data_IF_939463780965
#
_entry.id   IF_939463780965
#
_cell.length_a   1.000
_cell.length_b   1.000
_cell.length_c   1.000
_cell.angle_alpha   90.00
_cell.angle_beta   90.00
_cell.angle_gamma   90.00
#
_symmetry.space_group_name_H-M   'P 1'
#
loop_
_entity.id
_entity.type
_entity.pdbx_description
1 polymer ?
#
# COMPACT_ATOMS: atom_id res chain seq x y z
N UNK A 1 0.40 0.97 -13.67
CA UNK A 1 -0.20 1.36 -11.89
C UNK A 1 0.27 2.40 -11.59
N UNK A 2 1.82 2.30 -11.58
CA UNK A 2 2.77 3.51 -11.30
C UNK A 2 2.45 4.87 -11.52
N UNK A 3 2.05 5.32 -12.68
CA UNK A 3 1.82 6.47 -12.93
C UNK A 3 0.11 7.32 -11.89
N UNK A 4 -0.50 5.95 -11.56
CA UNK A 4 -1.87 6.29 -10.82
C UNK A 4 -1.53 6.16 -9.33
N UNK A 5 0.17 5.85 -9.01
CA UNK A 5 0.89 6.31 -7.61
C UNK A 5 1.31 7.22 -7.75
N UNK A 6 1.88 7.38 -8.58
CA UNK A 6 2.43 9.11 -8.82
C UNK A 6 1.73 10.08 -8.51
N UNK A 7 0.39 10.01 -9.24
CA UNK A 7 -0.63 11.03 -8.75
C UNK A 7 -1.15 11.23 -7.49
N UNK A 8 -1.78 10.49 -6.93
CA UNK A 8 -1.85 9.89 -5.78
C UNK A 8 -0.82 10.71 -4.55
N UNK A 9 0.51 9.88 -4.40
CA UNK A 9 1.77 10.50 -3.72
C UNK A 9 1.85 11.98 -3.97
N UNK A 10 1.73 12.81 -5.26
CA UNK A 10 1.58 14.28 -5.37
C UNK A 10 0.66 14.91 -5.13
N UNK A 11 -0.59 14.42 -5.07
CA UNK A 11 -1.81 15.24 -4.41
C UNK A 11 -1.72 14.95 -3.00
N UNK A 12 -1.28 13.70 -2.22
CA UNK A 12 -0.92 13.98 -0.79
C UNK A 12 0.01 14.77 -0.94
N UNK A 13 1.57 14.61 -1.53
CA UNK A 13 2.36 15.53 -1.25
C UNK A 13 2.16 17.29 -1.60
N UNK A 14 1.50 17.48 -2.30
CA UNK A 14 1.01 19.34 -2.12
C UNK A 14 -0.07 19.54 -1.30
N UNK A 15 -0.80 18.83 -0.72
CA UNK A 15 -2.13 19.14 0.44
C UNK A 15 -1.24 19.07 1.84
N UNK A 16 0.01 18.03 1.47
CA UNK A 16 0.82 17.67 3.04
C UNK A 16 2.06 18.72 3.02
N UNK A 17 2.59 18.92 2.20
CA UNK A 17 2.95 20.38 2.08
C UNK A 17 2.44 21.82 2.00
N UNK A 18 1.56 22.07 2.00
CA UNK A 18 0.90 23.18 2.15
C UNK A 18 0.65 23.38 3.78
N UNK A 19 0.17 21.87 3.92
CA UNK A 19 -0.70 22.17 5.55
C UNK A 19 0.09 20.78 6.03
N UNK A 20 1.36 21.09 6.83
CA UNK A 20 2.16 19.90 7.75
C UNK A 20 1.07 20.14 8.90
N UNK A 21 0.37 18.95 9.17
CA UNK A 21 -0.74 19.33 10.52
C UNK A 21 0.23 17.76 11.23
N UNK A 22 0.23 18.12 12.13
CA UNK A 22 1.14 17.14 13.60
C UNK A 22 0.05 16.12 13.53
N UNK A 23 0.17 14.62 13.30
CA UNK A 23 -0.34 13.77 13.87
C UNK A 23 -1.41 13.68 12.44
N UNK A 24 -1.49 14.33 11.60
CA UNK A 24 -2.34 14.36 10.13
C UNK A 24 -2.64 12.85 10.03
N UNK A 25 -3.89 12.58 9.20
CA UNK A 25 -3.40 10.94 8.45
C UNK A 25 -4.22 12.17 7.34
N UNK A 26 -4.22 11.00 6.04
CA UNK A 26 -5.41 11.29 4.53
C UNK A 26 -6.84 11.70 5.10
N UNK A 27 -7.44 11.04 6.00
CA UNK A 27 -8.69 11.39 6.79
C UNK A 27 -9.02 12.92 7.25
N UNK A 28 -7.92 13.37 7.57
CA UNK A 28 -8.08 14.55 7.91
C UNK A 28 -8.02 15.64 7.03
N UNK A 29 -7.06 15.50 6.11
CA UNK A 29 -6.89 16.43 4.70
C UNK A 29 -8.58 16.63 3.94
N UNK A 30 -8.85 15.35 3.65
CA UNK A 30 -10.46 14.85 3.47
C UNK A 30 -11.75 15.55 4.15
N UNK A 31 -11.30 15.44 5.45
CA UNK A 31 -12.43 16.07 6.62
C UNK A 31 -12.42 18.10 6.35
N UNK A 32 -11.33 18.40 6.09
CA UNK A 32 -10.73 20.01 5.55
C UNK A 32 -11.47 20.36 4.49
N UNK A 33 -11.15 19.26 3.57
CA UNK A 33 -10.99 19.95 1.96
C UNK A 33 -12.56 19.57 1.09
N UNK A 34 -13.14 18.48 1.51
CA UNK A 34 -13.95 17.77 0.83
C UNK A 34 -15.40 17.53 1.75
N UNK A 35 -15.21 17.08 2.75
CA UNK A 35 -17.15 16.80 3.62
C UNK A 35 -16.50 15.97 4.39
N UNK A 36 -17.29 16.50 5.48
CA UNK A 36 -17.26 15.50 6.87
C UNK A 36 -17.32 14.27 6.93
N UNK A 37 -18.65 13.97 6.15
CA UNK A 37 -19.06 12.43 5.93
C UNK A 37 -17.97 11.16 5.11
N UNK A 38 -17.76 12.29 3.77
CA UNK A 38 -16.69 11.72 3.05
C UNK A 38 -14.93 10.91 3.92
N UNK A 39 -15.25 12.02 4.74
CA UNK A 39 -13.91 11.59 6.30
C UNK A 39 -14.14 10.64 6.58
N UNK A 40 -15.72 10.60 7.57
CA UNK A 40 -15.50 9.89 8.48
C UNK A 40 -15.71 8.28 7.95
N UNK A 41 -16.51 8.06 6.37
CA UNK A 41 -16.20 6.57 5.87
C UNK A 41 -14.76 6.57 5.05
N UNK A 42 -14.14 7.56 4.51
CA UNK A 42 -12.65 7.21 4.69
C UNK A 42 -12.02 6.98 5.61
N UNK A 43 -11.88 7.76 7.62
CA UNK A 43 -11.32 7.04 8.41
C UNK A 43 -11.64 5.61 8.63
N UNK A 44 -12.82 4.95 8.96
CA UNK A 44 -13.14 3.39 8.63
C UNK A 44 -12.86 2.72 7.57
N UNK A 45 -12.58 3.37 6.31
CA UNK A 45 -12.23 2.56 5.48
C UNK A 45 -10.60 2.48 5.70
N UNK A 46 -9.73 3.24 6.31
CA UNK A 46 -8.40 2.96 6.18
C UNK A 46 -8.39 1.93 7.41
N UNK A 47 -8.86 2.11 8.33
CA UNK A 47 -8.74 1.20 9.77
C UNK A 47 -9.15 0.30 9.02
N UNK A 48 -10.10 -0.26 8.66
CA UNK A 48 -10.41 -1.52 7.74
C UNK A 48 -9.82 -2.21 6.95
N UNK A 49 -8.57 -1.07 5.84
CA UNK A 49 -7.79 -1.61 5.10
C UNK A 49 -6.82 -2.30 5.87
N UNK A 50 -6.27 -1.27 6.99
CA UNK A 50 -4.87 -1.98 7.70
C UNK A 50 -5.33 -3.31 8.27
N UNK A 51 -6.49 -3.06 8.81
CA UNK A 51 -6.69 -4.46 9.90
C UNK A 51 -7.08 -5.39 8.98
N UNK A 52 -7.28 -6.26 8.14
CA UNK A 52 -7.35 -6.42 6.40
C UNK A 52 -6.13 -6.99 6.42
N UNK A 53 -5.02 -6.01 6.39
CA UNK A 53 -4.02 -6.13 5.59
C UNK A 53 -2.83 -6.79 6.57
N UNK A 54 -3.12 -6.80 7.86
CA UNK A 54 -2.31 -7.28 8.62
C UNK A 54 -2.43 -9.21 8.58
N UNK A 55 -3.84 -9.74 8.36
CA UNK A 55 -4.07 -11.02 8.42
C UNK A 55 -3.63 -11.24 6.85
N UNK A 56 -3.73 -10.57 5.89
CA UNK A 56 -3.27 -10.98 4.88
C UNK A 56 -1.50 -11.22 4.62
N UNK A 57 -0.63 -10.66 5.28
CA UNK A 57 0.54 -10.41 5.62
C UNK A 57 1.24 -11.60 6.39
N UNK A 58 0.22 -12.15 7.67
CA UNK A 58 0.56 -13.50 8.47
C UNK A 58 -0.05 -14.50 7.61
N UNK A 59 -0.62 -14.31 6.71
CA UNK A 59 -1.39 -15.75 5.60
C UNK A 59 0.12 -15.57 4.79
N UNK A 60 1.09 -15.05 4.11
CA UNK A 60 2.03 -14.43 3.23
C UNK A 60 3.06 -14.98 4.04
N UNK A 61 3.08 -14.76 5.23
CA UNK A 61 4.20 -15.11 5.81
C UNK A 61 4.55 -17.16 6.14
N UNK A 62 3.35 -17.30 6.80
CA UNK A 62 2.47 -19.07 6.69
C UNK A 62 3.01 -19.88 5.25
N UNK A 63 2.34 -18.97 4.37
CA UNK A 63 2.99 -19.75 3.48
C UNK A 63 4.24 -19.73 2.84
N UNK A 64 5.00 -18.85 3.47
CA UNK A 64 6.40 -18.76 3.19
C UNK A 64 7.11 -19.76 4.33
N UNK A 65 6.74 -19.73 5.24
CA UNK A 65 7.23 -20.98 6.20
C UNK A 65 6.98 -22.17 5.87
N UNK A 66 5.75 -22.64 5.05
CA UNK A 66 5.49 -23.94 4.37
C UNK A 66 6.82 -24.48 3.36
N UNK A 67 7.45 -23.40 2.61
CA UNK A 67 8.74 -23.54 1.91
C UNK A 67 9.55 -24.52 2.33
N UNK A 68 9.65 -24.33 3.81
CA UNK A 68 11.38 -25.08 4.18
C UNK A 68 10.96 -26.24 5.13
N UNK A 69 9.00 -26.42 5.63
CA UNK A 69 8.55 -27.31 6.38
C UNK A 69 7.36 -27.42 6.47
N UNK A 70 6.50 -28.62 6.59
CA UNK A 70 5.07 -28.73 6.44
C UNK A 70 4.74 -29.62 8.21
N UNK A 71 6.03 -29.98 8.59
CA UNK A 71 5.88 -30.77 9.87
C UNK A 71 4.63 -29.91 11.36
N UNK A 72 4.73 -28.35 10.83
CA UNK A 72 4.37 -27.72 12.09
C UNK A 72 2.36 -27.23 11.44
N UNK A 73 1.79 -27.48 11.59
CA UNK A 73 0.30 -27.03 11.11
C UNK A 73 -0.02 -25.54 11.34
N UNK A 74 -0.41 -25.25 9.95
CA UNK A 74 -0.13 -23.20 9.57
C UNK A 74 -0.85 -22.47 10.37
N UNK A 75 -1.74 -23.74 11.51
CA UNK A 75 -2.45 -22.72 12.32
C UNK A 75 -1.29 -22.12 13.85
N UNK A 76 -0.29 -22.86 14.23
CA UNK A 76 0.10 -22.53 15.12
C UNK A 76 1.40 -21.41 14.20
N UNK A 77 2.20 -21.36 12.87
CA UNK A 77 2.56 -20.64 12.42
C UNK A 77 1.56 -19.02 12.81
N UNK A 78 0.53 -19.31 11.96
CA UNK A 78 -0.58 -18.05 12.46
C UNK A 78 -0.76 -17.54 13.47
N UNK A 79 -0.32 -18.52 14.89
CA UNK A 79 -0.61 -17.65 16.25
C UNK A 79 0.71 -17.09 16.94
N UNK A 80 1.86 -17.82 16.41
CA UNK A 80 3.53 -17.29 16.35
C UNK A 80 3.52 -15.87 16.10
N UNK A 81 2.90 -15.66 14.25
CA UNK A 81 3.28 -14.56 13.79
C UNK A 81 2.26 -13.29 14.62
N UNK A 82 1.36 -13.78 14.52
CA UNK A 82 -0.20 -13.12 15.27
C UNK A 82 0.34 -12.53 16.96
N UNK A 83 0.95 -13.39 17.46
CA UNK A 83 1.42 -12.64 19.19
C UNK A 83 2.30 -12.32 19.11
N UNK A 84 3.51 -12.14 18.45
CA UNK A 84 4.65 -11.36 18.02
C UNK A 84 4.63 -10.19 17.48
N UNK A 85 3.22 -10.11 16.69
CA UNK A 85 3.24 -8.93 15.67
C UNK A 85 2.22 -8.01 16.54
N UNK A 86 1.48 -8.68 17.93
CA UNK A 86 0.89 -8.26 18.68
C UNK A 86 1.73 -7.43 20.00
N UNK A 87 2.76 -8.14 20.44
CA UNK A 87 3.28 -7.87 21.19
C UNK A 87 4.58 -6.42 20.85
N UNK A 88 5.15 -6.56 19.79
CA UNK A 88 5.92 -5.39 19.52
C UNK A 88 5.22 -4.35 19.45
N UNK A 89 4.25 -4.45 19.04
CA UNK A 89 2.97 -3.23 18.82
C UNK A 89 2.57 -2.63 20.28
N UNK A 90 2.21 -3.66 21.19
CA UNK A 90 2.16 -3.38 22.58
C UNK A 90 3.59 -2.70 23.38
N UNK A 91 4.78 -3.16 23.73
CA UNK A 91 5.96 -3.64 24.00
C UNK A 91 6.62 -2.51 23.65
N UNK A 92 7.32 -2.84 22.29
CA UNK A 92 8.44 -2.23 21.50
C UNK A 92 8.60 -0.75 20.62
N UNK A 93 7.32 0.07 20.80
CA UNK A 93 6.75 1.28 19.74
C UNK A 93 8.23 2.10 19.94
N UNK A 94 8.90 2.17 20.79
CA UNK A 94 10.18 2.71 21.11
C UNK A 94 11.28 2.54 20.11
N UNK A 95 11.54 1.15 19.73
CA UNK A 95 12.40 1.03 18.84
C UNK A 95 11.76 0.46 16.95
N UNK A 96 10.59 0.37 17.25
CA UNK A 96 10.21 0.87 15.67
C UNK A 96 10.67 1.40 14.33
N UNK A 97 10.82 2.75 15.15
CA UNK A 97 11.72 3.12 13.84
C UNK A 97 12.97 2.42 13.27
N UNK A 98 13.68 2.07 13.96
CA UNK A 98 15.15 1.66 14.29
C UNK A 98 14.99 0.56 13.52
N UNK A 99 14.12 -0.95 14.22
CA UNK A 99 13.80 -2.14 13.81
C UNK A 99 13.45 -1.96 12.39
N UNK A 100 12.62 -0.72 11.68
CA UNK A 100 12.16 -0.37 10.31
C UNK A 100 12.85 -0.29 9.01
N UNK A 101 14.14 0.49 10.00
CA UNK A 101 15.51 0.75 9.03
C UNK A 101 16.18 -0.09 8.67
N UNK A 102 16.26 -1.02 9.52
CA UNK A 102 16.74 -2.50 9.45
C UNK A 102 16.07 -3.38 8.36
N UNK A 103 15.10 -3.42 8.75
CA UNK A 103 13.75 -4.30 7.42
C UNK A 103 13.87 -3.69 6.28
N UNK A 104 13.85 -2.60 6.11
CA UNK A 104 13.74 -1.35 4.82
C UNK A 104 15.23 -1.54 4.20
N UNK A 105 15.97 -1.37 4.45
CA UNK A 105 17.26 -2.02 4.27
C UNK A 105 17.03 -3.34 3.81
N UNK A 106 17.07 -4.36 4.36
CA UNK A 106 17.14 -5.64 3.74
C UNK A 106 16.11 -5.92 2.43
N UNK A 107 14.81 -5.40 2.67
CA UNK A 107 13.92 -5.29 1.32
C UNK A 107 14.88 -4.95 0.32
N UNK A 108 15.66 -3.43 0.03
CA UNK A 108 15.87 -3.05 -0.92
C UNK A 108 17.39 -3.86 -1.39
N UNK A 109 18.03 -4.22 -0.27
CA UNK A 109 19.12 -5.28 -1.11
C UNK A 109 18.55 -6.39 -1.68
N UNK A 110 17.43 -6.89 -1.36
CA UNK A 110 17.20 -8.05 -2.09
C UNK A 110 16.29 -7.96 -3.05
N UNK A 111 15.96 -6.92 -3.19
CA UNK A 111 15.23 -6.83 -4.64
C UNK A 111 16.29 -6.04 -5.48
N UNK A 112 16.99 -5.49 -5.44
CA UNK A 112 18.84 -5.39 -6.05
C UNK A 112 19.38 -6.44 -6.46
N UNK A 113 19.27 -6.99 -5.24
CA UNK A 113 20.04 -8.39 -5.49
C UNK A 113 19.56 -9.73 -6.41
N UNK A 114 17.92 -9.62 -6.65
CA UNK A 114 16.70 -9.87 -7.65
C UNK A 114 17.19 -9.89 -8.64
N UNK A 115 17.15 -8.49 -9.17
CA UNK A 115 17.56 -7.40 -10.33
C UNK A 115 18.82 -8.25 -11.17
N UNK A 116 19.54 -7.82 -10.45
CA UNK A 116 21.12 -8.16 -10.70
C UNK A 116 21.49 -9.67 -11.14
N UNK A 117 20.71 -10.46 -10.11
CA UNK A 117 20.74 -12.29 -10.52
C UNK A 117 19.67 -12.20 -12.02
N UNK A 118 18.58 -11.89 -11.98
CA UNK A 118 17.81 -11.72 -13.11
C UNK A 118 19.04 -11.47 -14.91
N UNK A 119 19.43 -10.49 -14.57
CA UNK A 119 20.57 -9.90 -15.57
C UNK A 119 21.59 -10.82 -15.22
N UNK A 120 22.25 -11.15 -15.19
CA UNK A 120 22.81 -12.69 -15.02
C UNK A 120 22.13 -13.71 -15.74
N UNK A 121 20.94 -14.38 -15.37
CA UNK A 121 20.87 -15.47 -15.96
C UNK A 121 20.43 -14.80 -17.39
N UNK A 122 19.10 -13.52 -17.49
CA UNK A 122 18.99 -13.28 -19.35
C UNK A 122 20.55 -13.37 -20.03
N UNK A 123 21.62 -13.17 -19.88
CA UNK A 123 22.54 -13.19 -20.63
C UNK A 123 23.09 -14.41 -20.81
N UNK A 124 22.77 -15.86 -20.09
CA UNK A 124 23.24 -17.01 -19.69
C UNK A 124 24.38 -17.04 -18.66
N UNK A 125 24.78 -16.39 -17.60
CA UNK A 125 25.59 -16.46 -16.85
C UNK A 125 25.03 -17.36 -15.40
N UNK A 126 23.85 -17.96 -15.49
CA UNK A 126 23.97 -19.21 -14.54
C UNK A 126 24.47 -20.43 -15.01
N UNK A 127 23.93 -21.57 -14.38
CA UNK A 127 25.37 -22.52 -14.19
C UNK A 127 24.51 -23.38 -15.15
N UNK A 128 23.62 -23.70 -15.68
CA UNK A 128 22.69 -24.22 -16.80
C UNK A 128 23.87 -23.48 -18.65
N UNK A 129 24.09 -22.38 -18.44
CA UNK A 129 25.18 -21.65 -19.38
C UNK A 129 23.58 -21.06 -20.65
N UNK A 130 22.41 -21.21 -20.00
CA UNK A 130 21.20 -21.26 -20.66
C UNK A 130 21.14 -19.76 -21.35
N UNK A 131 21.23 -19.15 -22.21
CA UNK A 131 21.24 -17.71 -22.93
C UNK A 131 19.44 -17.51 -22.98
N UNK A 132 18.68 -16.96 -22.46
CA UNK A 132 17.43 -16.64 -22.46
C UNK A 132 17.14 -15.42 -23.16
N UNK A 133 17.69 -14.53 -23.00
CA UNK A 133 17.28 -13.46 -23.79
C UNK A 133 15.90 -12.87 -23.77
N UNK A 134 15.33 -12.83 -24.56
CA UNK A 134 13.47 -12.45 -24.87
C UNK A 134 12.80 -13.48 -24.98
N UNK A 135 13.40 -14.81 -25.05
CA UNK A 135 12.85 -15.76 -25.36
C UNK A 135 11.39 -16.34 -25.06
N UNK A 136 11.18 -16.01 -23.75
CA UNK A 136 9.48 -16.04 -23.09
C UNK A 136 8.67 -15.19 -23.58
N UNK A 137 9.12 -13.66 -23.82
CA UNK A 137 8.57 -12.29 -24.30
C UNK A 137 8.01 -12.92 -25.94
N UNK A 138 8.89 -13.47 -26.97
CA UNK A 138 8.83 -13.98 -27.85
C UNK A 138 7.67 -15.16 -28.37
N UNK A 139 7.41 -15.83 -27.18
CA UNK A 139 6.79 -17.07 -27.46
C UNK A 139 5.17 -16.57 -27.02
N UNK A 140 5.24 -16.39 -25.74
CA UNK A 140 3.69 -15.88 -24.84
C UNK A 140 3.94 -14.39 -23.98
N UNK A 141 4.10 -14.17 -24.55
CA UNK A 141 4.30 -12.46 -23.68
C UNK A 141 3.23 -11.99 -22.91
N UNK A 142 1.69 -12.15 -24.10
CA UNK A 142 0.31 -12.49 -23.39
C UNK A 142 -0.25 -13.51 -23.39
N UNK A 143 -0.93 -14.12 -22.15
CA UNK A 143 -1.58 -14.93 -22.06
C UNK A 143 -3.15 -14.91 -21.78
N UNK A 144 -3.83 -15.80 -22.36
CA UNK A 144 -5.41 -16.14 -22.15
C UNK A 144 -5.52 -16.25 -20.49
N UNK A 145 -6.51 -15.55 -20.48
CA UNK A 145 -7.10 -15.77 -18.70
C UNK A 145 -8.66 -15.72 -19.00
N UNK A 146 -8.83 -16.54 -18.42
CA UNK A 146 -10.56 -17.29 -18.09
C UNK A 146 -11.67 -17.39 -19.59
N UNK A 147 -11.03 -16.90 -20.57
CA UNK A 147 -11.91 -16.97 -21.70
C UNK A 147 -10.72 -17.06 -22.84
N UNK A 148 -11.15 -17.41 -24.43
CA UNK A 148 -10.06 -17.73 -25.16
C UNK A 148 -9.54 -16.34 -26.24
N UNK A 149 -8.39 -16.50 -27.08
CA UNK A 149 -8.45 -15.03 -27.73
C UNK A 149 -8.20 -14.00 -27.18
N UNK A 150 -8.37 -12.81 -28.14
CA UNK A 150 -7.63 -11.45 -27.58
C UNK A 150 -8.25 -10.90 -26.16
N UNK A 151 -9.80 -11.24 -25.97
CA UNK A 151 -10.68 -11.51 -25.10
C UNK A 151 -9.79 -11.90 -23.70
N UNK A 152 -9.40 -13.32 -23.79
CA UNK A 152 -9.01 -13.26 -22.54
C UNK A 152 -7.46 -12.84 -22.98
N UNK A 153 -6.50 -12.46 -23.78
CA UNK A 153 -5.35 -11.83 -23.16
C UNK A 153 -5.60 -10.17 -22.77
N UNK A 154 -6.70 -9.66 -22.98
CA UNK A 154 -7.33 -8.25 -22.06
C UNK A 154 -7.58 -8.99 -20.70
N UNK A 155 -8.58 -10.11 -20.53
CA UNK A 155 -8.77 -10.10 -18.77
C UNK A 155 -7.37 -10.49 -18.47
N UNK A 156 -6.50 -11.33 -18.63
CA UNK A 156 -5.10 -11.34 -18.14
C UNK A 156 -4.26 -10.26 -17.83
N UNK A 157 -4.29 -8.70 -18.58
CA UNK A 157 -4.07 -7.89 -18.46
C UNK A 157 -4.44 -7.22 -17.20
N UNK A 158 -6.03 -7.06 -17.49
CA UNK A 158 -6.76 -6.37 -16.58
C UNK A 158 -7.10 -7.08 -15.22
N UNK A 159 -6.53 -8.22 -15.34
CA UNK A 159 -6.33 -9.12 -13.66
C UNK A 159 -5.40 -8.79 -13.18
N UNK A 160 -4.02 -8.90 -13.71
CA UNK A 160 -2.65 -7.95 -13.64
C UNK A 160 -2.42 -6.52 -13.13
N UNK A 161 -3.26 -5.90 -13.99
CA UNK A 161 -3.58 -4.26 -13.26
C UNK A 161 -4.10 -4.23 -11.93
N UNK A 162 -5.52 -4.68 -11.97
CA UNK A 162 -6.25 -4.75 -11.63
C UNK A 162 -5.43 -5.35 -9.62
N UNK A 163 -4.80 -6.53 -9.74
CA UNK A 163 -4.01 -7.26 -8.80
C UNK A 163 -2.63 -6.42 -8.38
N UNK A 164 -2.04 -5.49 -8.97
CA UNK A 164 -0.48 -4.45 -9.00
C UNK A 164 -1.14 -3.77 -7.91
N UNK A 165 -2.72 -3.26 -7.70
CA UNK A 165 -3.04 -2.21 -6.81
C UNK A 165 -2.98 -2.73 -5.47
N UNK A 166 -3.08 -3.61 -5.22
CA UNK A 166 -2.74 -4.52 -4.12
C UNK A 166 -1.22 -4.10 -3.48
N UNK A 167 -0.39 -3.98 -3.79
CA UNK A 167 1.33 -3.66 -3.80
C UNK A 167 1.50 -2.24 -3.57
N UNK A 168 0.67 -1.43 -3.85
CA UNK A 168 0.71 0.16 -3.49
C UNK A 168 -0.01 1.10 -2.53
N UNK A 169 -1.63 0.29 -2.18
CA UNK A 169 -2.48 0.81 -1.76
C UNK A 169 -2.10 1.03 -0.05
N UNK A 170 -2.37 1.95 0.22
CA UNK A 170 -1.55 2.73 1.97
C UNK A 170 -0.32 3.00 1.85
N UNK A 171 0.97 2.90 0.82
CA UNK A 171 1.43 3.46 0.65
C UNK A 171 1.77 4.87 0.71
N UNK A 172 1.51 5.62 -0.20
CA UNK A 172 1.61 6.99 -0.55
C UNK A 172 0.83 7.97 1.11
N UNK A 173 0.07 7.08 1.18
CA UNK A 173 -0.64 7.44 2.87
C UNK A 173 0.39 7.43 3.42
N UNK A 174 1.47 7.05 3.79
CA UNK A 174 2.70 7.10 5.19
C UNK A 174 3.20 8.68 5.10
N UNK A 175 2.98 9.53 3.68
CA UNK A 175 3.57 10.72 3.51
C UNK A 175 3.13 11.51 4.52
N UNK A 176 1.70 11.43 4.10
CA UNK A 176 1.12 12.21 5.58
C UNK A 176 1.50 12.10 6.86
N UNK A 177 1.11 10.95 7.26
CA UNK A 177 1.57 10.28 8.01
C UNK A 177 2.57 11.56 8.84
N UNK A 178 4.51 10.92 8.40
CA UNK A 178 5.62 11.36 8.62
C UNK A 178 5.57 12.61 8.36
N UNK A 179 4.60 13.75 7.60
CA UNK A 179 5.01 14.84 7.82
C UNK A 179 4.82 15.16 9.42
N UNK A 180 3.96 15.04 10.18
CA UNK A 180 3.53 15.75 11.32
C UNK A 180 4.76 15.18 12.05
N UNK A 181 5.57 14.54 12.02
CA UNK A 181 6.94 14.00 12.66
C UNK A 181 8.19 14.19 12.25
N UNK A 182 8.42 14.89 10.56
CA UNK A 182 9.38 15.26 9.95
C UNK A 182 10.20 16.64 10.30
N UNK A 183 11.27 16.65 10.64
CA UNK A 183 11.92 17.97 10.33
C UNK A 183 11.02 18.80 9.51
N UNK A 184 11.20 20.08 9.48
CA UNK A 184 11.19 20.93 8.36
C UNK A 184 10.58 20.33 7.15
N UNK A 185 9.33 19.93 7.73
CA UNK A 185 7.91 18.79 6.31
C UNK A 185 8.01 19.64 5.00
N UNK A 186 7.77 21.16 5.15
CA UNK A 186 7.88 21.59 3.85
C UNK A 186 8.42 21.92 3.00
N UNK A 187 9.75 21.22 3.45
CA UNK A 187 10.94 21.00 2.39
C UNK A 187 11.39 19.38 1.95
N UNK A 188 11.51 18.66 3.37
CA UNK A 188 11.78 17.47 3.22
C UNK A 188 10.30 16.28 2.65
N UNK A 189 9.10 16.94 2.60
CA UNK A 189 7.85 16.17 2.14
C UNK A 189 7.97 16.20 0.75
N UNK A 190 8.34 17.42 -0.17
CA UNK A 190 8.47 17.40 -1.62
C UNK A 190 9.85 16.73 -1.52
N UNK A 191 10.79 16.23 -1.33
CA UNK A 191 12.22 15.67 -1.70
C UNK A 191 11.64 13.92 -1.76
N UNK A 192 10.94 13.72 -0.39
CA UNK A 192 10.39 12.29 -0.50
C UNK A 192 9.44 12.11 -1.41
N UNK A 193 8.38 12.99 -1.94
CA UNK A 193 7.36 12.60 -2.60
C UNK A 193 8.00 12.49 -3.82
N UNK A 194 9.77 13.26 -4.69
CA UNK A 194 9.73 13.25 -5.91
C UNK A 194 11.12 11.78 -5.86
N UNK A 195 11.51 11.27 -4.82
CA UNK A 195 11.99 10.34 -4.53
C UNK A 195 11.30 8.90 -4.82
N UNK A 196 10.42 8.99 -4.13
CA UNK A 196 9.54 7.74 -3.78
C UNK A 196 8.90 7.27 -5.42
N UNK A 197 8.76 8.08 -6.21
CA UNK A 197 8.25 7.62 -7.62
C UNK A 197 9.55 7.31 -8.12
N UNK A 198 10.54 7.56 -8.80
CA UNK A 198 11.92 6.98 -9.07
C UNK A 198 12.46 5.49 -8.78
N UNK A 199 12.11 5.27 -7.25
CA UNK A 199 12.50 3.90 -7.08
C UNK A 199 11.28 2.98 -7.01
N UNK A 200 10.08 3.44 -7.02
CA UNK A 200 8.46 2.74 -7.63
C UNK A 200 8.74 2.41 -9.15
N UNK A 201 9.26 3.15 -9.90
CA UNK A 201 9.14 2.44 -11.19
C UNK A 201 10.58 1.99 -11.75
N UNK A 202 11.91 2.07 -10.74
CA UNK A 202 12.68 1.62 -11.13
C UNK A 202 12.39 0.30 -10.64
N UNK A 203 12.43 -0.60 -9.30
CA UNK A 203 11.97 -1.57 -8.94
C UNK A 203 11.11 -2.34 -9.10
N UNK A 204 9.64 -1.53 -10.08
CA UNK A 204 8.34 -2.54 -10.18
C UNK A 204 8.75 -2.72 -11.77
N UNK A 205 8.98 -2.04 -11.99
CA UNK A 205 9.17 -2.04 -13.98
C UNK A 205 10.25 -2.44 -14.55
N UNK A 206 11.47 -2.57 -13.45
CA UNK A 206 12.55 -3.15 -13.84
C UNK A 206 12.25 -4.72 -13.73
N UNK A 207 11.94 -4.96 -12.21
CA UNK A 207 11.55 -6.01 -11.42
C UNK A 207 10.34 -6.69 -12.56
N UNK A 208 9.40 -6.45 -12.97
CA UNK A 208 8.44 -7.24 -13.48
C UNK A 208 9.05 -7.66 -14.94
N UNK A 209 9.84 -6.81 -15.46
CA UNK A 209 10.57 -7.17 -16.88
C UNK A 209 11.78 -8.25 -16.64
N UNK A 210 12.11 -8.21 -15.47
CA UNK A 210 13.15 -9.41 -14.96
C UNK A 210 12.31 -10.75 -14.74
N UNK A 211 11.33 -10.46 -13.90
CA UNK A 211 10.54 -11.82 -13.89
C UNK A 211 10.22 -12.38 -15.12
N UNK A 212 9.75 -11.58 -16.27
CA UNK A 212 9.05 -11.85 -17.38
C UNK A 212 10.14 -12.65 -18.60
N UNK A 213 11.16 -12.29 -18.32
CA UNK A 213 12.79 -12.42 -19.22
C UNK A 213 13.11 -14.01 -18.30
N UNK A 214 12.90 -14.33 -17.07
CA UNK A 214 13.62 -15.50 -16.62
C UNK A 214 12.71 -16.56 -16.05
N UNK A 215 11.48 -15.95 -16.49
CA UNK A 215 10.10 -17.54 -16.08
C UNK A 215 9.33 -17.30 -17.16
N UNK A 216 8.82 -18.51 -18.15
CA UNK A 216 8.02 -18.91 -18.94
C UNK A 216 6.58 -18.47 -18.58
N UNK A 217 5.62 -17.54 -18.83
CA UNK A 217 4.21 -17.63 -18.73
C UNK A 217 3.35 -19.26 -18.30
N UNK A 218 4.59 -20.14 -19.45
CA UNK A 218 3.75 -21.62 -18.94
C UNK A 218 3.98 -22.15 -18.12
N UNK A 219 4.96 -22.31 -17.25
CA UNK A 219 5.58 -23.03 -15.98
C UNK A 219 4.30 -23.01 -15.29
N UNK A 220 4.28 -24.52 -15.06
CA UNK A 220 3.37 -25.01 -14.52
C UNK A 220 3.59 -24.66 -12.46
N UNK A 221 4.68 -23.99 -12.24
CA UNK A 221 5.01 -23.74 -11.01
C UNK A 221 3.63 -22.33 -10.62
N UNK A 222 3.67 -21.72 -11.71
CA UNK A 222 2.85 -20.32 -11.82
C UNK A 222 1.52 -20.37 -11.52
N UNK A 223 1.06 -22.20 -12.18
CA UNK A 223 -0.45 -22.18 -12.52
C UNK A 223 -0.94 -23.00 -11.74
N UNK A 224 -0.34 -23.88 -11.12
CA UNK A 224 -0.82 -24.78 -10.24
C UNK A 224 -1.47 -24.03 -8.44
N UNK A 225 -1.15 -23.00 -8.40
CA UNK A 225 -2.22 -21.85 -7.24
C UNK A 225 -2.06 -22.97 -6.47
N UNK A 226 -0.72 -23.58 -5.91
CA UNK A 226 -0.55 -24.60 -4.68
C UNK A 226 -0.29 -23.66 -3.28
N UNK A 227 -0.36 -21.88 -3.95
CA UNK A 227 -0.36 -21.19 -2.48
C UNK A 227 1.15 -21.39 -1.59
N UNK A 228 1.89 -22.05 -2.05
CA UNK A 228 3.17 -21.52 -0.90
C UNK A 228 4.55 -20.70 -2.07
N UNK A 229 5.08 -20.69 -1.20
CA UNK A 229 5.99 -19.14 -2.08
C UNK A 229 7.36 -20.17 -2.57
N UNK A 230 7.06 -21.54 -3.53
CA UNK A 230 8.11 -21.99 -4.30
C UNK A 230 7.27 -21.39 -5.52
N UNK A 231 6.24 -20.78 -5.54
CA UNK A 231 4.98 -20.38 -6.57
C UNK A 231 6.09 -18.82 -7.25
N UNK A 232 6.49 -17.89 -6.58
CA UNK A 232 7.63 -16.70 -6.78
C UNK A 232 7.87 -17.13 -7.98
N UNK A 233 7.71 -16.24 -8.77
CA UNK A 233 8.46 -16.18 -10.03
C UNK A 233 10.00 -15.63 -9.84
N UNK A 234 10.39 -15.14 -9.18
CA UNK A 234 12.11 -14.65 -9.18
C UNK A 234 12.25 -16.63 -8.79
N UNK A 235 11.86 -17.21 -7.42
CA UNK A 235 12.50 -18.84 -6.97
C UNK A 235 12.63 -19.47 -8.28
N UNK A 236 11.14 -19.64 -9.24
CA UNK A 236 10.95 -20.34 -9.94
C UNK A 236 12.16 -20.11 -11.34
N UNK A 237 12.40 -18.43 -11.68
CA UNK A 237 13.39 -18.29 -12.47
C UNK A 237 15.19 -18.90 -12.20
N UNK A 238 15.32 -18.39 -10.32
CA UNK A 238 16.56 -19.14 -9.83
C UNK A 238 16.46 -20.51 -10.05
N UNK A 239 15.80 -21.31 -9.85
CA UNK A 239 15.28 -23.09 -9.72
C UNK A 239 15.71 -23.23 -11.32
N UNK A 240 15.12 -22.92 -11.85
CA UNK A 240 15.24 -22.94 -13.44
C UNK A 240 16.90 -22.82 -13.95
N UNK A 241 17.24 -21.94 -13.48
CA UNK A 241 18.83 -21.37 -13.33
C UNK A 241 19.91 -22.29 -13.11
N UNK A 242 19.09 -23.04 -12.30
CA UNK A 242 20.21 -24.03 -11.24
C UNK A 242 21.01 -23.34 -10.88
N UNK A 243 20.12 -22.53 -9.72
CA UNK A 243 21.58 -22.08 -8.76
C UNK A 243 21.17 -22.44 -7.74
N UNK A 244 21.93 -23.07 -6.60
CA UNK A 244 21.82 -23.75 -5.53
C UNK A 244 21.62 -22.94 -4.33
N UNK A 245 20.89 -22.99 -3.38
CA UNK A 245 20.97 -21.75 -2.10
C UNK A 245 20.22 -20.62 -2.15
N UNK A 246 20.47 -20.28 -3.09
CA UNK A 246 19.82 -18.48 -3.48
C UNK A 246 17.92 -18.15 -3.39
N UNK A 247 17.25 -19.54 -3.61
CA UNK A 247 15.73 -19.71 -3.30
C UNK A 247 15.65 -19.58 -1.91
N UNK A 248 16.54 -20.10 -1.16
CA UNK A 248 15.98 -20.01 0.39
C UNK A 248 16.42 -18.58 0.68
N UNK A 249 17.52 -18.05 0.72
CA UNK A 249 17.80 -16.62 0.87
C UNK A 249 16.96 -15.49 0.09
N UNK A 250 16.00 -15.90 -0.55
CA UNK A 250 15.40 -15.25 -1.09
C UNK A 250 14.00 -14.83 -0.21
N UNK A 251 13.32 -16.61 -0.10
CA UNK A 251 12.19 -17.31 0.94
C UNK A 251 12.45 -16.41 2.07
N UNK A 252 13.67 -16.43 3.02
CA UNK A 252 13.98 -15.75 4.15
C UNK A 252 13.91 -14.13 3.92
N UNK A 253 14.57 -13.61 2.98
CA UNK A 253 14.09 -12.06 2.73
C UNK A 253 12.36 -11.92 2.76
N UNK A 254 11.70 -12.70 1.81
CA UNK A 254 10.09 -12.18 1.58
C UNK A 254 10.13 -12.83 3.04
N UNK A 255 10.07 -13.56 3.71
CA UNK A 255 9.32 -13.42 5.28
C UNK A 255 9.11 -12.45 6.08
N UNK A 256 11.15 -11.97 5.92
CA UNK A 256 11.18 -10.87 6.72
C UNK A 256 10.17 -9.81 6.04
N UNK A 257 9.93 -9.97 5.05
CA UNK A 257 9.06 -8.39 4.58
C UNK A 257 7.91 -8.70 4.87
N UNK A 258 7.23 -9.49 4.34
CA UNK A 258 5.84 -9.71 5.28
C UNK A 258 5.85 -9.51 6.62
N UNK A 259 6.34 -9.71 7.56
CA UNK A 259 6.80 -9.67 8.75
C UNK A 259 6.67 -8.20 9.34
N UNK A 260 7.59 -7.46 8.25
CA UNK A 260 7.41 -5.95 8.91
C UNK A 260 6.44 -5.46 8.46
N UNK A 261 5.97 -5.52 7.25
CA UNK A 261 4.58 -5.22 6.46
C UNK A 261 3.52 -5.49 7.39
N UNK A 262 3.25 -6.60 7.79
CA UNK A 262 2.21 -6.82 8.86
C UNK A 262 2.31 -6.01 9.73
N UNK A 263 3.65 -5.71 10.67
CA UNK A 263 3.48 -5.06 11.91
C UNK A 263 3.53 -3.88 12.18
N UNK A 264 3.85 -3.05 10.46
CA UNK A 264 3.74 -1.61 10.15
C UNK A 264 2.01 -1.73 10.25
N UNK A 265 1.54 -2.52 9.08
CA UNK A 265 0.10 -2.13 9.03
C UNK A 265 -1.17 -2.52 10.36
N UNK A 266 -0.76 -3.19 11.45
CA UNK A 266 -0.85 -3.07 12.80
C UNK A 266 -0.68 -2.05 13.69
N UNK A 267 0.45 -1.52 13.36
CA UNK A 267 0.50 -0.16 13.85
C UNK A 267 -0.08 1.10 13.32
N UNK A 268 -0.14 0.91 12.09
CA UNK A 268 -0.56 2.51 11.02
C UNK A 268 -2.48 2.26 11.84
N UNK A 269 -3.12 0.73 11.64
CA UNK A 269 -4.35 0.54 11.64
C UNK A 269 -4.69 0.83 12.99
N UNK A 270 -3.51 0.79 14.33
CA UNK A 270 -4.05 1.31 15.65
C UNK A 270 -4.12 2.37 15.67
N UNK A 271 -3.39 3.42 15.08
CA UNK A 271 -3.29 4.54 15.21
C UNK A 271 -4.16 5.49 14.07
N UNK A 272 -4.78 5.39 13.11
CA UNK A 272 -6.01 5.39 12.65
C UNK A 272 -7.18 5.35 13.42
N UNK A 273 -7.41 3.95 14.19
CA UNK A 273 -8.46 4.05 14.94
C UNK A 273 -8.55 5.10 15.98
N UNK A 274 -7.56 5.58 16.54
CA UNK A 274 -6.89 6.00 17.98
C UNK A 274 -7.37 7.41 17.54
N UNK A 275 -6.68 7.95 16.36
CA UNK A 275 -6.92 9.45 15.73
C UNK A 275 -8.90 9.59 15.71
N UNK A 276 -8.68 8.65 14.62
CA UNK A 276 -10.71 8.37 14.31
C UNK A 276 -11.14 8.68 15.87
N UNK A 277 -11.01 8.06 16.98
CA UNK A 277 -11.27 8.17 18.52
C UNK A 277 -11.13 9.73 19.23
N UNK A 278 -10.13 9.93 18.99
CA UNK A 278 -9.58 11.36 19.50
C UNK A 278 -10.53 12.66 18.62
N UNK A 279 -10.84 12.76 17.78
CA UNK A 279 -11.70 13.47 16.39
C UNK A 279 -13.35 13.14 16.79
N UNK A 280 -13.73 11.86 17.79
CA UNK A 280 -15.23 11.89 18.09
C UNK A 280 -15.54 10.88 16.96
N UNK A 281 -15.22 10.66 16.18
CA UNK A 281 -15.72 9.48 14.91
C UNK A 281 -15.07 7.96 15.51
N UNK A 282 -14.87 7.89 16.91
CA UNK A 282 -14.83 6.22 16.84
C UNK A 282 -15.48 6.14 18.35
N UNK A 283 -15.08 5.36 19.07
CA UNK A 283 -15.67 5.16 20.84
C UNK A 283 -14.72 5.55 21.91
N UNK A 284 -14.79 6.49 22.09
CA UNK A 284 -14.12 7.21 23.38
C UNK A 284 -12.79 5.90 24.25
N UNK A 285 -13.27 4.70 23.99
CA UNK A 285 -12.31 3.66 24.43
C UNK A 285 -10.97 3.88 24.00
N UNK A 286 -11.08 4.36 22.69
CA UNK A 286 -9.88 4.03 21.79
C UNK A 286 -8.93 5.44 22.03
N UNK A 287 -9.29 6.13 22.50
CA UNK A 287 -8.62 7.46 23.17
C UNK A 287 -7.58 6.57 24.00
N UNK A 288 -7.71 5.75 24.50
CA UNK A 288 -6.71 5.66 25.89
C UNK A 288 -5.39 4.95 25.58
N UNK A 289 -4.53 5.28 26.15
CA UNK A 289 -3.06 5.18 26.08
C UNK A 289 -2.52 4.26 27.42
N UNK A 290 -1.63 3.44 27.11
CA UNK A 290 -1.18 3.11 28.50
C UNK A 290 0.28 4.27 29.25
N UNK A 291 0.94 3.48 29.73
CA UNK A 291 2.45 4.43 30.42
C UNK A 291 3.29 4.95 29.21
N UNK A 292 3.33 3.49 28.52
CA UNK A 292 4.41 3.81 27.17
C UNK A 292 3.39 4.52 25.92
N UNK A 293 2.55 5.22 26.21
CA UNK A 293 1.75 6.32 25.27
C UNK A 293 1.30 5.65 23.96
N UNK A 294 0.83 4.05 24.16
CA UNK A 294 0.59 3.02 23.27
C UNK A 294 -0.92 2.70 23.18
N UNK A 295 -1.97 2.88 22.14
CA UNK A 295 -3.51 3.17 22.47
C UNK A 295 -3.95 1.65 22.31
N UNK A 296 -3.85 1.45 23.60
CA UNK A 296 -3.83 -0.61 23.77
C UNK A 296 -5.70 -0.96 23.39
N UNK A 297 -6.25 -0.83 23.62
CA UNK A 297 -7.60 -1.03 22.99
C UNK A 297 -7.49 -1.33 21.61
N UNK A 298 -7.32 0.00 21.10
CA UNK A 298 -7.40 -0.18 19.09
C UNK A 298 -6.45 -0.69 18.73
N UNK A 299 -4.88 -1.21 19.53
CA UNK A 299 -4.51 -2.50 19.26
C UNK A 299 -4.90 -3.62 19.07
N UNK A 300 -5.76 -4.03 20.44
CA UNK A 300 -6.46 -4.87 20.26
C UNK A 300 -7.37 -5.44 19.21
N UNK A 301 -8.69 -4.02 19.17
CA UNK A 301 -9.50 -4.24 18.22
C UNK A 301 -8.74 -4.47 16.44
N UNK A 302 -7.58 -3.69 16.26
CA UNK A 302 -7.07 -3.99 15.16
C UNK A 302 -6.74 -5.56 14.96
N UNK A 303 -6.07 -6.14 15.86
CA UNK A 303 -5.31 -7.22 16.21
C UNK A 303 -6.81 -8.64 16.29
N UNK A 304 -7.80 -8.35 16.97
CA UNK A 304 -8.66 -9.38 16.44
C UNK A 304 -9.16 -9.36 15.11
N UNK A 305 -9.32 -8.92 14.25
CA UNK A 305 -9.22 -8.62 13.07
C UNK A 305 -8.04 -9.88 12.03
N UNK A 306 -6.98 -9.48 12.90
CA UNK A 306 -6.07 -10.40 12.38
C UNK A 306 -6.39 -11.58 12.59
N UNK A 307 -6.93 -12.55 13.50
CA UNK A 307 -7.30 -13.82 13.81
C UNK A 307 -8.25 -14.30 12.57
N UNK A 308 -8.76 -13.45 11.61
CA UNK A 308 -9.08 -13.88 10.26
C UNK A 308 -8.05 -14.91 9.56
N UNK A 309 -6.78 -14.17 9.99
CA UNK A 309 -5.69 -15.27 9.20
C UNK A 309 -6.03 -16.85 9.53
N UNK A 310 -6.40 -17.15 10.61
CA UNK A 310 -6.80 -18.65 10.99
C UNK A 310 -7.87 -19.58 10.05
N UNK A 311 -8.77 -18.65 9.24
CA UNK A 311 -9.54 -18.82 8.02
C UNK A 311 -8.53 -20.03 7.27
N UNK A 312 -6.83 -20.00 7.08
CA UNK A 312 -5.98 -20.45 6.08
C UNK A 312 -6.27 -21.92 6.92
N UNK A 313 -6.62 -22.50 8.11
CA UNK A 313 -7.05 -24.01 8.64
C UNK A 313 -7.90 -24.75 8.10
N UNK A 314 -9.16 -23.78 7.74
CA UNK A 314 -10.28 -24.67 7.23
C UNK A 314 -10.16 -24.73 5.51
N UNK A 315 -9.50 -23.63 5.15
CA UNK A 315 -9.39 -23.28 3.11
C UNK A 315 -8.35 -22.99 2.78
N UNK A 316 -7.77 -22.89 1.32
CA UNK A 316 -6.74 -23.25 0.81
C UNK A 316 -5.79 -21.53 1.32
N UNK A 317 -4.67 -21.43 1.24
CA UNK A 317 -4.36 -20.39 1.99
C UNK A 317 -3.83 -19.38 1.04
N UNK A 318 -4.03 -19.87 -0.09
CA UNK A 318 -4.02 -18.59 -1.76
C UNK A 318 -5.29 -18.34 -1.87
N UNK A 319 -6.56 -18.92 -1.64
CA UNK A 319 -7.94 -18.36 -1.57
C UNK A 319 -8.04 -17.09 -0.72
N UNK A 320 -7.87 -17.37 0.76
CA UNK A 320 -8.03 -16.64 1.61
C UNK A 320 -6.63 -15.83 1.66
N UNK A 321 -6.00 -15.34 1.52
CA UNK A 321 -5.07 -14.27 0.65
C UNK A 321 -5.69 -13.69 -0.25
N UNK A 322 -6.19 -14.08 -1.43
CA UNK A 322 -6.64 -13.67 -2.77
C UNK A 322 -8.60 -12.82 -1.86
N UNK A 323 -8.83 -13.48 -0.96
CA UNK A 323 -9.82 -12.36 -0.22
C UNK A 323 -9.71 -11.30 0.54
N UNK A 324 -8.61 -11.16 1.30
CA UNK A 324 -8.07 -10.66 2.16
C UNK A 324 -7.32 -9.33 1.18
N UNK A 325 -7.10 -9.78 0.12
CA UNK A 325 -5.99 -8.49 -0.97
C UNK A 325 -7.23 -8.15 -1.47
N UNK A 326 -8.21 -8.88 -2.16
CA UNK A 326 -9.05 -7.99 -2.62
C UNK A 326 -9.97 -7.02 -1.87
N UNK A 327 -10.38 -7.27 -0.23
CA UNK A 327 -11.24 -6.38 0.30
C UNK A 327 -10.11 -5.35 0.65
N UNK A 328 -9.01 -5.52 0.73
CA UNK A 328 -7.51 -4.04 0.92
C UNK A 328 -7.67 -3.02 -0.07
N UNK A 329 -7.80 -4.01 -1.72
CA UNK A 329 -7.64 -3.26 -2.87
C UNK A 329 -8.67 -2.27 -2.92
N UNK A 330 -9.76 -3.07 -2.62
CA UNK A 330 -11.00 -1.89 -2.82
C UNK A 330 -11.10 -0.72 -2.05
N UNK A 331 -10.95 -0.76 -0.46
CA UNK A 331 -10.47 0.16 0.21
C UNK A 331 -9.37 0.85 -0.59
N UNK A 332 -8.29 0.78 -0.79
CA UNK A 332 -7.07 1.25 -1.16
C UNK A 332 -7.48 2.53 -2.41
N UNK A 333 -8.54 1.98 -3.43
CA UNK A 333 -9.34 2.45 -4.55
C UNK A 333 -10.24 3.71 -3.99
N UNK A 334 -11.17 3.02 -3.15
CA UNK A 334 -11.87 3.80 -2.32
C UNK A 334 -11.37 4.94 -1.92
N UNK A 335 -10.19 4.76 -0.81
CA UNK A 335 -9.27 5.80 -0.24
C UNK A 335 -9.04 6.59 -0.89
N UNK A 336 -8.64 5.94 -2.54
CA UNK A 336 -7.79 7.21 -3.44
C UNK A 336 -8.70 8.08 -3.84
N UNK A 337 -9.96 7.71 -4.27
CA UNK A 337 -11.06 8.54 -4.62
C UNK A 337 -11.36 9.28 -3.82
N UNK A 338 -11.58 9.36 -2.79
CA UNK A 338 -11.60 10.45 -1.41
C UNK A 338 -10.44 11.25 -0.93
N UNK A 339 -9.20 11.09 -1.43
CA UNK A 339 -8.10 11.67 -1.44
C UNK A 339 -7.71 12.37 -2.73
N UNK A 340 -8.19 12.10 -4.01
CA UNK A 340 -8.29 12.77 -5.53
C UNK A 340 -9.02 13.94 -5.06
N UNK A 341 -10.39 13.44 -4.58
CA UNK A 341 -11.69 14.91 -4.72
C UNK A 341 -11.22 15.61 -3.50
N UNK A 342 -10.44 15.66 -2.25
CA UNK A 342 -9.81 16.38 -1.43
C UNK A 342 -9.00 17.56 -2.04
N UNK A 343 -8.29 17.06 -2.90
CA UNK A 343 -7.34 17.50 -3.68
C UNK A 343 -7.89 18.43 -4.77
N UNK A 344 -8.72 18.18 -5.08
CA UNK A 344 -9.62 18.86 -6.47
C UNK A 344 -10.31 20.28 -5.72
N UNK A 345 -10.75 19.91 -4.41
CA UNK A 345 -11.54 20.82 -4.19
C UNK A 345 -10.79 21.69 -3.48
N UNK A 346 -9.19 21.25 -2.90
CA UNK A 346 -8.45 22.46 -2.35
C UNK A 346 -7.31 23.07 -3.15
N UNK A 347 -7.37 22.64 -5.01
CA UNK A 347 -6.91 22.99 -5.20
C UNK A 347 -8.28 24.79 -6.00
N UNK A 348 -9.05 23.95 -5.84
CA UNK A 348 -9.83 24.70 -6.21
C UNK A 348 -10.09 25.98 -5.48
N UNK A 349 -10.26 26.28 -4.09
CA UNK A 349 -9.88 27.00 -3.05
C UNK A 349 -8.88 27.73 -3.12
N UNK A 350 -7.56 27.14 -3.52
CA UNK A 350 -6.16 28.07 -3.83
C UNK A 350 -6.27 28.81 -4.59
N UNK A 351 -7.35 28.71 -5.90
CA UNK A 351 -7.39 29.44 -6.90
C UNK A 351 -8.61 30.73 -6.74
N UNK A 352 -9.57 30.16 -6.11
CA UNK A 352 -10.55 31.59 -5.25
C UNK A 352 -10.00 32.16 -4.40
N UNK A 353 -9.32 31.85 -3.91
CA UNK A 353 -8.37 32.56 -2.97
C UNK A 353 -7.31 33.75 -3.25
N UNK A 354 -7.07 33.10 -4.71
CA UNK A 354 -6.37 33.46 -5.52
C UNK A 354 -4.31 33.56 -5.05
N UNK A 355 -4.31 31.79 -4.32
CA UNK A 355 -2.70 32.09 -3.41
C UNK A 355 -2.88 30.69 -4.06
N UNK A 356 -3.02 29.92 -5.33
CA UNK A 356 -2.87 28.68 -5.97
C UNK A 356 -0.85 28.87 -6.00
N UNK A 357 -0.79 30.25 -6.33
CA UNK A 357 0.95 30.67 -6.46
C UNK A 357 2.36 30.35 -5.70
N UNK A 358 1.42 30.70 -4.21
CA UNK A 358 1.85 30.65 -2.81
C UNK A 358 2.73 29.34 -2.43
N UNK A 359 1.84 28.39 -3.16
CA UNK A 359 2.26 27.00 -2.72
C UNK A 359 4.00 26.25 -2.88
N UNK A 360 4.62 25.86 -1.49
CA UNK A 360 5.97 25.46 -1.67
C UNK A 360 6.30 24.26 -2.98
N UNK A 361 5.33 23.29 -2.78
CA UNK A 361 5.27 22.46 -3.65
C UNK A 361 4.45 22.12 -4.74
N UNK A 362 4.87 22.39 -6.04
CA UNK A 362 3.88 22.26 -7.06
C UNK A 362 4.42 21.27 -8.43
N UNK A 363 3.20 20.32 -8.13
CA UNK A 363 3.91 19.05 -8.97
C UNK A 363 3.16 18.86 -10.95
N UNK A 364 3.84 18.33 -11.62
CA UNK A 364 3.26 18.83 -13.04
C UNK A 364 1.94 18.08 -13.36
N UNK A 365 1.01 18.08 -14.32
CA UNK A 365 -0.20 17.54 -15.34
C UNK A 365 -0.92 17.69 -13.97
N UNK A 366 -1.24 18.42 -12.66
CA UNK A 366 -2.20 18.55 -12.17
C UNK A 366 -2.98 19.49 -12.71
N UNK A 367 -4.56 19.71 -12.99
CA UNK A 367 -5.30 18.62 -12.50
C UNK A 367 -6.05 17.65 -13.55
N UNK A 368 -5.13 17.51 -14.50
CA UNK A 368 -5.56 16.65 -15.47
C UNK A 368 -5.00 14.97 -15.39
N UNK A 369 -3.95 15.11 -14.57
CA UNK A 369 -3.62 13.55 -13.82
C UNK A 369 -4.36 13.34 -12.85
N UNK A 370 -4.92 14.10 -11.85
CA UNK A 370 -5.79 13.94 -11.17
C UNK A 370 -7.14 12.62 -11.59
N UNK A 371 -7.72 13.95 -12.74
CA UNK A 371 -9.25 13.63 -13.66
C UNK A 371 -8.96 12.06 -13.75
N UNK A 372 -7.71 11.98 -14.48
CA UNK A 372 -7.31 10.68 -15.83
C UNK A 372 -7.63 9.43 -14.71
N UNK A 373 -6.61 9.79 -13.21
CA UNK A 373 -6.51 8.82 -12.09
C UNK A 373 -7.85 8.81 -11.81
N UNK A 374 -8.52 9.71 -11.38
CA UNK A 374 -10.23 9.01 -10.50
C UNK A 374 -10.98 7.92 -11.36
N UNK A 375 -10.79 8.50 -13.15
CA UNK A 375 -11.66 7.80 -13.75
C UNK A 375 -11.00 6.46 -13.71
N UNK A 376 -9.92 6.14 -13.84
CA UNK A 376 -9.13 4.91 -13.65
C UNK A 376 -9.87 4.23 -12.53
N UNK A 377 -9.02 4.86 -11.46
CA UNK A 377 -9.56 4.25 -9.84
C UNK A 377 -10.82 3.52 -10.02
N UNK A 378 -11.74 4.53 -10.16
CA UNK A 378 -13.06 4.33 -10.19
C UNK A 378 -13.60 2.87 -11.07
N UNK A 379 -13.14 2.89 -12.43
CA UNK A 379 -13.30 1.94 -12.90
C UNK A 379 -12.56 0.05 -12.37
N UNK A 380 -11.56 0.72 -11.63
CA UNK A 380 -10.62 -0.44 -11.15
C UNK A 380 -11.41 -1.15 -9.67
N UNK A 381 -12.22 -0.15 -9.30
CA UNK A 381 -12.53 0.01 -7.93
C UNK A 381 -14.01 -1.10 -8.63
N UNK A 382 -14.51 -1.04 -9.06
CA UNK A 382 -15.74 -1.60 -9.96
C UNK A 382 -15.83 -2.66 -10.21
N UNK A 383 -14.16 -2.75 -11.09
CA UNK A 383 -13.51 -4.50 -11.82
C UNK A 383 -13.00 -5.20 -11.07
N UNK A 384 -13.07 -4.52 -10.10
CA UNK A 384 -11.70 -5.73 -9.24
C UNK A 384 -11.92 -7.34 -8.92
N UNK A 385 -13.40 -7.26 -8.76
CA UNK A 385 -14.11 -8.89 -8.87
C UNK A 385 -14.28 -8.89 -10.43
N UNK A 386 -14.47 -8.81 -11.43
CA UNK A 386 -14.83 -9.03 -12.46
C UNK A 386 -14.96 -10.72 -12.84
N UNK A 387 -13.77 -11.16 -12.35
CA UNK A 387 -13.44 -12.82 -12.88
C UNK A 387 -14.65 -13.11 -12.30
N UNK A 388 -15.19 -13.15 -10.84
CA UNK A 388 -16.30 -13.77 -10.61
C UNK A 388 -17.80 -13.63 -11.25
N UNK A 389 -17.63 -12.65 -12.88
CA UNK A 389 -18.43 -12.67 -13.65
C UNK A 389 -18.28 -13.44 -14.91
N UNK A 390 -17.25 -13.72 -14.76
CA UNK A 390 -16.59 -14.69 -16.80
C UNK A 390 -16.29 -15.86 -16.38
N UNK A 391 -16.53 -16.75 -17.48
CA UNK A 391 -16.23 -18.25 -17.03
C UNK A 391 -16.75 -19.56 -15.89
N UNK A 392 -17.56 -18.76 -15.54
CA UNK A 392 -18.46 -19.51 -14.70
C UNK A 392 -17.87 -20.19 -13.85
N UNK A 393 -16.82 -19.48 -12.93
CA UNK A 393 -16.45 -19.58 -11.36
C UNK A 393 -16.97 -18.89 -10.55
N UNK A 394 -18.41 -18.87 -10.40
CA UNK A 394 -19.25 -17.22 -9.41
C UNK A 394 -19.03 -18.91 -7.85
N UNK A 395 -18.06 -17.92 -7.24
CA UNK A 395 -18.92 -18.32 -5.78
C UNK A 395 -19.37 -17.07 -4.94
N UNK A 396 -19.93 -17.39 -3.57
CA UNK A 396 -20.48 -16.15 -2.74
C UNK A 396 -19.58 -16.23 -2.15
N UNK A 397 -18.67 -16.90 -1.51
CA UNK A 397 -17.10 -16.31 -0.98
C UNK A 397 -16.15 -15.25 -1.65
N UNK A 398 -16.37 -15.71 -2.93
CA UNK A 398 -15.25 -14.70 -3.58
C UNK A 398 -15.85 -13.23 -4.29
N UNK A 399 -17.39 -13.23 -4.32
CA UNK A 399 -18.35 -12.46 -4.86
C UNK A 399 -17.96 -11.25 -3.48
N UNK A 400 -18.46 -12.11 -2.37
CA UNK A 400 -18.81 -11.06 -1.65
C UNK A 400 -17.44 -10.30 -1.01
N UNK A 401 -15.78 -11.53 -1.08
CA UNK A 401 -14.81 -10.74 -1.32
C UNK A 401 -14.47 -9.72 -1.91
N UNK A 402 -15.10 -9.70 -3.08
CA UNK A 402 -14.51 -8.58 -4.04
C UNK A 402 -15.37 -7.49 -3.71
N UNK A 403 -16.72 -7.55 -3.43
CA UNK A 403 -17.52 -6.47 -3.13
C UNK A 403 -18.18 -5.94 -2.21
N UNK A 404 -18.06 -6.53 -0.87
CA UNK A 404 -18.29 -6.14 0.25
C UNK A 404 -17.91 -4.43 0.90
N UNK A 405 -16.91 -4.54 0.78
CA UNK A 405 -15.88 -2.84 0.85
C UNK A 405 -17.21 -1.84 0.38
N UNK A 406 -17.49 -2.05 -0.87
CA UNK A 406 -18.32 -0.78 -1.53
C UNK A 406 -19.69 -0.76 -0.50
N UNK A 407 -20.52 -1.58 -0.45
CA UNK A 407 -21.91 -1.20 0.19
C UNK A 407 -21.43 -0.63 1.71
N UNK A 408 -20.21 -1.55 2.32
CA UNK A 408 -20.04 -0.93 3.57
C UNK A 408 -19.47 0.39 3.98
N UNK A 409 -18.37 0.83 2.93
CA UNK A 409 -18.36 2.40 2.50
C UNK A 409 -19.46 3.19 2.53
N UNK A 410 -20.28 2.57 1.31
CA UNK A 410 -21.86 4.08 1.11
C UNK A 410 -22.86 3.60 2.32
N UNK A 411 -22.79 2.68 3.23
CA UNK A 411 -23.32 2.80 4.26
C UNK A 411 -22.92 3.44 5.39
N UNK A 412 -21.54 3.58 5.63
CA UNK A 412 -20.59 4.49 6.64
C UNK A 412 -21.33 6.10 6.32
N UNK A 413 -20.90 6.29 4.75
CA UNK A 413 -21.42 7.48 4.08
C UNK A 413 -22.21 7.78 4.25
N UNK A 414 -23.85 7.01 3.49
CA UNK A 414 -25.09 7.82 4.08
C UNK A 414 -25.46 7.89 5.45
N UNK A 415 -25.08 6.57 5.75
CA UNK A 415 -25.09 6.65 7.72
C UNK A 415 -25.09 8.08 7.95
N UNK A 416 -23.64 8.64 8.03
CA UNK A 416 -23.27 9.15 8.66
C UNK A 416 -23.84 11.15 8.39
N UNK A 417 -24.18 10.78 6.58
CA UNK A 417 -24.71 12.31 6.10
C UNK A 417 -26.46 11.96 7.11
N UNK A 418 -27.16 10.76 7.32
CA UNK A 418 -28.40 11.06 7.98
C UNK A 418 -28.39 11.82 9.34
N UNK A 419 -26.80 10.86 9.86
CA UNK A 419 -27.08 11.68 11.21
C UNK A 419 -26.20 13.22 11.24
N UNK A 420 -25.58 13.65 10.39
CA UNK A 420 -24.69 14.98 10.48
C UNK A 420 -26.29 15.91 9.64
N UNK A 421 -26.97 15.26 8.81
CA UNK A 421 -28.16 16.11 8.05
C UNK A 421 -27.64 17.10 7.12
N UNK A 422 -26.37 17.20 6.64
CA UNK A 422 -25.76 17.35 6.16
C UNK A 422 -25.37 17.12 4.35
N UNK A 423 -26.51 17.62 3.09
CA UNK A 423 -26.70 16.63 2.46
C UNK A 423 -25.43 16.97 1.08
N UNK A 424 -24.77 18.35 1.27
CA UNK A 424 -23.86 18.26 0.28
C UNK A 424 -22.41 17.32 0.28
N UNK A 425 -22.02 17.28 -0.97
CA UNK A 425 -21.34 16.45 -1.45
C UNK A 425 -19.89 16.85 -1.10
N UNK A 426 -19.44 17.50 -1.49
CA UNK A 426 -18.18 18.41 -0.70
C UNK A 426 -19.00 19.97 -0.35
N UNK A 427 -18.21 20.70 0.57
CA UNK A 427 -18.31 22.31 0.70
C UNK A 427 -17.84 23.08 -0.51
N UNK A 428 -18.44 24.21 -0.22
CA UNK A 428 -18.37 24.91 -1.33
C UNK A 428 -17.31 25.39 -1.18
N UNK A 429 -16.73 26.07 -2.13
CA UNK A 429 -15.26 26.56 -2.00
C UNK A 429 -14.49 27.41 -1.40
N UNK A 430 -15.51 28.47 -1.02
CA UNK A 430 -15.62 29.32 -0.46
C UNK A 430 -15.34 29.23 1.54
N UNK A 431 -16.10 28.23 1.47
CA UNK A 431 -16.13 28.14 2.79
C UNK A 431 -15.00 26.77 3.55
N UNK A 432 -13.89 26.45 2.55
CA UNK A 432 -12.95 25.60 2.48
C UNK A 432 -11.91 26.61 2.93
N UNK A 433 -11.18 25.72 4.40
CA UNK A 433 -10.83 26.84 5.14
C UNK A 433 -9.09 26.15 4.72
N UNK A 434 -8.43 26.53 4.07
CA UNK A 434 -7.03 26.77 3.32
C UNK A 434 -5.58 27.25 4.50
N UNK A 435 -6.02 28.54 5.06
CA UNK A 435 -5.13 29.45 5.75
C UNK A 435 -5.18 28.70 7.70
N UNK A 436 -6.06 27.81 8.13
CA UNK A 436 -5.38 27.67 9.50
C UNK A 436 -4.50 26.92 9.80
N UNK A 437 -3.41 27.45 10.57
CA UNK A 437 -2.35 26.92 10.75
C UNK A 437 -1.23 26.61 9.43
N UNK A 438 -1.36 27.44 8.57
CA UNK A 438 -0.53 28.04 7.49
C UNK A 438 0.48 29.00 8.24
N UNK A 439 0.34 29.79 9.07
CA UNK A 439 0.98 30.89 9.86
C UNK A 439 2.25 29.92 10.61
N UNK A 440 1.50 29.14 11.39
CA UNK A 440 2.59 28.05 12.12
C UNK A 440 3.52 27.45 11.13
N UNK A 441 3.65 26.94 10.30
CA UNK A 441 3.50 26.22 9.02
C UNK A 441 4.83 26.97 8.77
N UNK A 442 4.64 27.99 8.09
CA UNK A 442 5.69 28.59 7.62
C UNK A 442 6.22 29.66 8.48
N UNK A 443 6.33 29.84 9.62
CA UNK A 443 6.70 30.25 10.57
C UNK A 443 7.98 29.04 10.89
N UNK A 444 7.80 27.81 11.12
CA UNK A 444 8.39 26.67 11.51
C UNK A 444 9.17 26.35 10.49
N UNK A 445 8.82 26.46 8.82
CA UNK A 445 9.63 26.39 7.95
C UNK A 445 10.95 27.83 7.64
N UNK A 446 10.82 28.88 8.20
CA UNK A 446 11.31 30.02 8.59
C UNK A 446 12.39 29.90 9.51
N UNK A 447 12.27 29.39 10.57
CA UNK A 447 13.05 28.77 11.54
C UNK A 447 14.26 28.11 11.09
N UNK A 448 14.01 26.79 10.36
CA UNK A 448 14.99 26.04 9.41
C UNK A 448 16.22 26.80 8.67
N UNK A 449 17.14 26.35 9.31
CA UNK A 449 18.42 26.80 8.77
C UNK A 449 18.46 25.66 8.05
N UNK A 450 19.47 26.11 6.55
CA UNK A 450 19.59 24.53 5.30
C UNK A 450 21.01 24.41 6.16
N UNK A 451 21.03 22.97 6.85
CA UNK A 451 22.07 22.85 7.03
C UNK A 451 23.09 21.94 5.48
N UNK A 452 24.02 22.92 5.42
CA UNK A 452 24.67 22.66 4.15
C UNK A 452 26.06 22.14 4.57
N UNK A 453 25.83 20.51 3.54
CA UNK A 453 26.54 19.81 3.96
C UNK A 453 28.20 19.98 3.90
N UNK A 454 29.12 19.60 4.57
CA UNK A 454 30.57 19.99 4.90
C UNK A 454 31.30 18.91 3.97
N UNK A 455 30.78 17.93 3.53
CA UNK A 455 32.06 16.92 2.92
C UNK A 455 31.09 16.40 1.71
N UNK A 456 31.77 15.61 0.80
CA UNK A 456 31.29 14.76 -0.55
C UNK A 456 30.40 13.91 0.15
N UNK A 457 30.82 12.78 0.92
CA UNK A 457 29.77 12.13 1.40
C UNK A 457 28.55 12.46 2.45
N UNK A 458 28.73 13.60 3.04
CA UNK A 458 27.51 14.56 3.65
C UNK A 458 26.33 15.02 2.50
N UNK A 459 26.88 15.26 1.59
CA UNK A 459 26.70 15.52 -0.04
C UNK A 459 25.77 14.80 -0.54
N UNK A 460 26.00 13.22 -0.52
CA UNK A 460 25.61 11.85 -0.50
C UNK A 460 24.45 11.72 0.25
N UNK A 461 25.06 11.71 1.25
CA UNK A 461 24.12 11.42 2.89
C UNK A 461 22.49 12.16 2.76
N UNK A 462 22.87 13.68 2.54
CA UNK A 462 21.55 14.40 2.27
C UNK A 462 20.85 14.38 1.27
N UNK A 463 21.62 13.64 -0.05
CA UNK A 463 20.89 13.10 -1.25
C UNK A 463 20.00 11.66 -1.05
N UNK A 464 20.71 11.03 -0.28
CA UNK A 464 20.28 9.86 -0.51
C UNK A 464 19.20 9.77 1.00
N UNK A 465 19.38 10.40 1.73
CA UNK A 465 18.47 10.79 2.96
C UNK A 465 18.01 12.12 2.76
#
# INVERSE_FOLDING_TARGET
>A
MSFIIWTIMNCLGEMTTYLPIKGASPPMYIYRFADQSTAFAAGWNYWYAYAFLVPSEITAAAIVIEYWTDAVPTGAWIAIIWVIIVALNIFMVKIFGETEFWFASIKIFAIIGLIIVGIVIFFGGAPNHDRLGFRYWKQDAFKEYIVGGASGRFCGFWNALVRSGFSFIMSPELVTISAGETEAPRRNIPKATKRFIWRLLFFYIVGSLIIGVIVSSSNPMLMTGSGNASASPFVIGIQNAGIPVLNHIINAAILTSAWSSGNSFLFAGSRTLFSLAVEGEAPKIFKYCNRWGVPVYAVGATSVVALLAFLNVSSKSANVFTWFTNLSTVSGFLAWLCVITAYLQFRKALIFHGVYDSRPFKTPLQPYASYVTFAIVAILCITNGFTVFVGGSFTAGDFVAAYITLPLFAILYVGHKFWTKNWKFVYPVEDIDIFTGLDEAEKTEAMYEERKPRNLLEKIWFWVA
#
